data_IF_969397422084
#
_entry.id   IF_969397422084
#
_cell.length_a   1.000
_cell.length_b   1.000
_cell.length_c   1.000
_cell.angle_alpha   90.00
_cell.angle_beta   90.00
_cell.angle_gamma   90.00
#
_symmetry.space_group_name_H-M   'P 1'
#
loop_
_entity.id
_entity.type
_entity.pdbx_description
1 polymer ?
#
# COMPACT_ATOMS: atom_id res chain seq x y z
N UNK A 1 -14.39 -49.88 10.61
CA UNK A 1 -14.51 -48.68 10.27
C UNK A 1 -13.17 -48.35 9.59
N UNK A 2 -12.83 -48.54 8.02
CA UNK A 2 -11.25 -48.48 7.87
C UNK A 2 -10.70 -46.78 8.58
N UNK A 3 -9.73 -46.61 9.19
CA UNK A 3 -8.94 -45.35 9.54
C UNK A 3 -8.98 -45.07 8.04
N UNK A 4 -9.98 -43.68 7.22
CA UNK A 4 -10.03 -43.11 5.97
C UNK A 4 -8.59 -42.19 6.08
N UNK A 5 -8.08 -41.62 7.03
CA UNK A 5 -6.71 -41.13 7.46
C UNK A 5 -5.64 -42.08 6.93
N UNK A 6 -5.82 -42.82 7.69
CA UNK A 6 -4.09 -44.08 7.24
C UNK A 6 -4.40 -44.63 6.05
N UNK A 7 -5.87 -44.64 4.96
CA UNK A 7 -5.36 -44.63 3.93
C UNK A 7 -5.08 -43.77 2.88
N UNK A 8 -5.34 -42.71 3.22
CA UNK A 8 -5.11 -41.21 2.45
C UNK A 8 -3.36 -41.47 2.68
N UNK A 9 -2.85 -41.71 3.89
CA UNK A 9 -1.56 -41.21 4.17
C UNK A 9 -1.01 -42.09 3.37
N UNK A 10 -1.16 -43.51 3.05
CA UNK A 10 -0.96 -44.87 2.03
C UNK A 10 -1.18 -44.06 0.71
N UNK A 11 -1.83 -43.82 0.28
CA UNK A 11 -2.27 -43.11 -1.06
C UNK A 11 -0.85 -42.12 -1.46
N UNK A 12 -0.58 -41.28 -0.38
CA UNK A 12 0.58 -40.35 -0.63
C UNK A 12 1.91 -41.12 -1.48
N UNK A 13 1.89 -42.40 -1.77
CA UNK A 13 2.85 -43.16 -2.21
C UNK A 13 2.74 -43.59 -3.17
N UNK A 14 1.44 -43.57 -3.64
CA UNK A 14 1.17 -44.26 -5.33
C UNK A 14 2.07 -43.40 -6.25
N UNK A 15 2.25 -44.55 -7.72
CA UNK A 15 3.05 -44.11 -8.36
C UNK A 15 2.21 -43.22 -9.44
N UNK A 16 1.25 -43.07 -9.75
CA UNK A 16 0.15 -42.03 -10.24
C UNK A 16 0.02 -40.87 -9.37
N UNK A 17 0.83 -39.76 -9.94
CA UNK A 17 0.77 -38.21 -9.34
C UNK A 17 -1.10 -37.68 -9.25
N UNK A 18 -2.08 -37.96 -9.81
CA UNK A 18 -3.25 -37.88 -9.45
C UNK A 18 -3.84 -38.56 -8.69
N UNK A 19 -3.24 -40.00 -7.66
CA UNK A 19 -4.02 -40.46 -6.71
C UNK A 19 -2.90 -39.82 -5.38
N UNK A 20 -1.45 -39.42 -5.31
CA UNK A 20 -0.96 -38.45 -4.61
C UNK A 20 -1.87 -37.42 -4.48
N UNK A 21 -1.88 -36.53 -5.87
CA UNK A 21 -2.71 -35.14 -5.48
C UNK A 21 -4.16 -35.28 -4.87
N UNK A 22 -5.03 -36.32 -4.98
CA UNK A 22 -5.91 -36.78 -4.72
C UNK A 22 -6.12 -36.86 -2.95
N UNK A 23 -5.20 -37.36 -2.66
CA UNK A 23 -4.71 -38.04 -1.23
C UNK A 23 -4.47 -37.27 -0.34
N UNK A 24 -3.51 -35.88 -0.56
CA UNK A 24 -3.25 -34.53 -0.51
C UNK A 24 -4.79 -34.08 0.35
N UNK A 25 -5.15 -34.02 -1.08
CA UNK A 25 -6.50 -32.95 -1.27
C UNK A 25 -7.54 -33.59 -0.01
N UNK A 26 -7.44 -34.57 0.30
CA UNK A 26 -8.31 -35.41 1.41
C UNK A 26 -7.96 -35.38 2.68
N UNK A 27 -6.76 -35.53 2.54
CA UNK A 27 -5.96 -35.46 4.15
C UNK A 27 -6.49 -34.04 4.31
N UNK A 28 -6.04 -32.92 3.42
CA UNK A 28 -6.42 -31.15 4.03
C UNK A 28 -7.97 -31.27 4.57
N UNK A 29 -8.62 -31.69 3.57
CA UNK A 29 -10.21 -31.51 4.07
C UNK A 29 -10.56 -32.38 5.26
N UNK A 30 -9.56 -33.25 5.72
CA UNK A 30 -9.70 -34.31 7.50
C UNK A 30 -9.04 -33.68 8.50
N UNK A 31 -8.38 -33.04 7.59
CA UNK A 31 -7.57 -31.98 9.21
C UNK A 31 -6.86 -32.90 10.08
N UNK A 32 -6.74 -33.82 9.74
CA UNK A 32 -6.22 -34.73 11.34
C UNK A 32 -4.51 -34.52 11.06
N UNK A 33 -3.72 -34.41 12.13
CA UNK A 33 -2.75 -33.59 12.87
C UNK A 33 -1.76 -35.31 12.04
N UNK A 34 -2.17 -36.40 12.47
CA UNK A 34 -1.24 -37.24 12.13
C UNK A 34 -0.93 -37.17 10.36
N UNK A 35 -2.13 -36.81 9.35
CA UNK A 35 -1.15 -35.77 7.67
C UNK A 35 0.24 -35.33 7.77
N UNK A 36 0.21 -34.79 9.14
CA UNK A 36 1.29 -33.19 9.01
C UNK A 36 2.83 -34.01 8.56
N UNK A 37 3.36 -34.96 8.96
CA UNK A 37 4.37 -35.49 8.49
C UNK A 37 4.56 -36.04 7.20
N UNK A 38 3.21 -36.90 6.95
CA UNK A 38 3.20 -37.58 5.28
C UNK A 38 3.41 -36.30 4.50
N UNK A 39 2.17 -35.41 4.55
CA UNK A 39 2.46 -34.33 3.83
C UNK A 39 3.57 -33.64 3.82
N UNK A 40 4.10 -33.16 4.72
CA UNK A 40 5.58 -32.29 4.82
C UNK A 40 6.87 -33.08 4.20
N UNK A 41 7.02 -34.98 3.90
CA UNK A 41 7.46 -35.28 2.89
C UNK A 41 6.99 -34.92 1.44
N UNK A 42 6.01 -34.94 1.29
CA UNK A 42 5.38 -35.12 -0.26
C UNK A 42 5.64 -33.16 -0.65
N UNK A 43 6.06 -32.53 0.02
CA UNK A 43 6.61 -31.09 -0.66
C UNK A 43 7.82 -31.23 -1.10
N UNK A 44 8.26 -32.42 -1.17
CA UNK A 44 9.43 -32.79 -1.93
C UNK A 44 9.13 -33.98 -3.64
N UNK A 45 7.72 -33.85 -3.99
CA UNK A 45 7.27 -34.80 -4.77
C UNK A 45 7.76 -33.75 -6.36
N UNK A 46 7.94 -34.84 -7.21
CA UNK A 46 8.32 -34.13 -8.41
C UNK A 46 7.44 -33.50 -9.36
N UNK A 47 5.90 -33.81 -9.29
CA UNK A 47 5.07 -33.40 -10.01
C UNK A 47 4.10 -32.24 -8.20
N UNK A 48 3.84 -31.30 -9.74
CA UNK A 48 3.68 -30.07 -8.82
C UNK A 48 2.77 -29.62 -8.24
N UNK A 49 1.51 -29.98 -8.83
CA UNK A 49 0.20 -30.46 -8.22
C UNK A 49 -0.15 -31.03 -6.97
N UNK A 50 1.26 -32.13 -6.89
CA UNK A 50 0.78 -33.16 -5.61
C UNK A 50 1.20 -32.23 -4.40
N UNK A 51 2.68 -31.29 -4.75
CA UNK A 51 3.29 -30.40 -3.91
C UNK A 51 2.13 -29.09 -3.57
N UNK A 52 1.42 -28.67 -4.55
CA UNK A 52 0.41 -27.51 -4.23
C UNK A 52 -0.77 -28.19 -3.35
N UNK A 53 -0.91 -29.07 -3.59
CA UNK A 53 -2.26 -30.19 -2.57
C UNK A 53 -1.50 -30.34 -1.38
N UNK A 54 0.13 -30.70 -1.27
CA UNK A 54 -0.15 -30.76 -0.08
C UNK A 54 0.26 -29.59 0.78
N UNK A 55 0.82 -28.57 0.24
CA UNK A 55 0.96 -26.94 0.83
C UNK A 55 -0.50 -26.41 1.58
N UNK A 56 -1.83 -26.77 0.29
CA UNK A 56 -3.36 -26.55 0.57
C UNK A 56 -3.63 -27.53 1.68
N UNK A 57 -3.30 -28.51 2.19
CA UNK A 57 -3.56 -29.40 3.61
C UNK A 57 -2.73 -29.26 4.59
N UNK A 58 -1.58 -28.82 4.53
CA UNK A 58 -0.49 -28.55 5.61
C UNK A 58 -1.46 -27.57 6.47
N UNK A 59 -1.74 -25.82 5.19
CA UNK A 59 -2.61 -24.77 5.45
C UNK A 59 -3.61 -25.25 6.36
N UNK A 60 -4.18 -25.86 5.59
CA UNK A 60 -5.98 -26.23 6.04
C UNK A 60 -5.92 -26.99 7.57
N UNK A 61 -4.38 -28.18 8.00
CA UNK A 61 -4.54 -28.46 8.75
C UNK A 61 -4.19 -27.02 9.48
N UNK A 62 -3.43 -26.43 9.65
CA UNK A 62 -3.03 -25.24 10.49
C UNK A 62 -2.45 -25.22 11.64
N UNK A 63 -2.37 -24.75 12.74
CA UNK A 63 -1.37 -25.24 14.14
C UNK A 63 -0.74 -26.39 14.44
N UNK A 64 -1.07 -27.74 14.19
CA UNK A 64 -0.76 -28.90 14.04
C UNK A 64 0.89 -28.62 13.24
N UNK A 65 0.49 -28.25 12.19
CA UNK A 65 1.72 -29.02 11.18
C UNK A 65 3.00 -27.23 11.46
N UNK A 66 2.40 -26.39 12.13
CA UNK A 66 3.97 -25.27 12.63
C UNK A 66 4.88 -25.36 12.86
N UNK A 67 5.30 -26.43 14.14
CA UNK A 67 6.29 -26.83 14.74
C UNK A 67 6.75 -28.06 13.37
N UNK A 68 6.80 -28.73 12.43
CA UNK A 68 7.08 -29.54 11.66
C UNK A 68 7.86 -28.62 10.39
N UNK A 69 6.62 -27.69 10.02
CA UNK A 69 7.17 -26.45 8.85
C UNK A 69 8.20 -25.73 9.31
N UNK A 70 8.24 -25.39 10.57
CA UNK A 70 9.20 -24.71 11.05
C UNK A 70 11.15 -25.34 11.05
N UNK A 71 11.18 -26.17 11.42
CA UNK A 71 11.73 -27.45 10.90
C UNK A 71 12.59 -27.82 9.54
N UNK A 72 11.23 -27.40 8.56
CA UNK A 72 11.91 -27.40 7.08
C UNK A 72 12.12 -26.17 6.97
N UNK A 73 12.38 -25.01 7.03
CA UNK A 73 13.19 -23.76 6.88
C UNK A 73 14.76 -24.01 7.02
N UNK A 74 15.36 -24.95 7.56
CA UNK A 74 16.52 -25.48 7.39
C UNK A 74 16.56 -26.67 6.61
N UNK A 75 15.52 -27.04 5.41
CA UNK A 75 15.78 -28.55 4.62
C UNK A 75 16.40 -28.31 3.39
N UNK A 76 17.37 -29.03 3.53
CA UNK A 76 18.50 -28.91 2.35
C UNK A 76 18.27 -28.81 0.67
N UNK A 77 16.47 -29.09 0.60
CA UNK A 77 15.93 -28.85 -0.55
C UNK A 77 15.04 -27.73 -0.30
N UNK A 78 15.38 -26.46 -1.95
CA UNK A 78 14.84 -24.90 -1.15
C UNK A 78 13.95 -25.24 -1.66
N UNK A 79 12.85 -25.39 -2.60
CA UNK A 79 11.41 -25.82 -2.70
C UNK A 79 10.41 -25.99 -1.10
N UNK A 80 11.38 -27.36 -0.22
CA UNK A 80 10.76 -27.23 0.78
C UNK A 80 10.80 -26.56 1.41
N UNK A 81 11.77 -25.30 1.46
CA UNK A 81 12.13 -24.37 2.38
C UNK A 81 10.87 -23.42 2.17
N UNK A 82 10.74 -22.79 0.71
CA UNK A 82 9.77 -21.68 -0.08
C UNK A 82 8.49 -22.24 0.68
N UNK A 83 8.30 -23.74 0.30
CA UNK A 83 6.93 -23.71 0.32
C UNK A 83 5.85 -23.97 1.74
N UNK A 84 7.71 -24.33 2.83
CA UNK A 84 6.96 -24.37 4.01
C UNK A 84 6.84 -23.08 4.52
N UNK A 85 8.06 -21.82 4.07
CA UNK A 85 7.88 -20.75 4.65
C UNK A 85 6.74 -19.78 4.07
N UNK A 86 6.17 -20.17 2.87
CA UNK A 86 4.63 -19.83 2.73
C UNK A 86 3.64 -20.30 3.37
N UNK A 87 3.42 -21.14 3.84
CA UNK A 87 2.47 -21.90 4.52
C UNK A 87 2.53 -21.17 6.16
N UNK A 88 4.10 -21.09 6.85
CA UNK A 88 4.03 -20.42 8.29
C UNK A 88 3.92 -18.94 7.63
N UNK A 89 3.98 -18.26 6.68
CA UNK A 89 3.45 -16.70 6.54
C UNK A 89 1.85 -16.74 6.72
N UNK A 90 1.46 -17.78 6.53
CA UNK A 90 0.00 -17.66 6.20
C UNK A 90 -0.37 -17.76 7.81
N UNK A 91 0.08 -18.98 8.76
CA UNK A 91 -0.34 -19.35 9.67
C UNK A 91 -0.34 -18.53 10.99
N UNK A 92 1.24 -17.82 10.75
CA UNK A 92 1.59 -16.85 11.43
C UNK A 92 1.71 -17.14 13.09
N UNK A 93 2.31 -18.12 12.93
CA UNK A 93 2.18 -18.73 14.69
C UNK A 93 3.57 -18.31 15.39
N UNK A 94 3.83 -17.62 16.62
CA UNK A 94 4.87 -17.51 17.55
C UNK A 94 5.62 -18.19 17.87
N UNK A 95 5.26 -19.62 17.66
CA UNK A 95 6.16 -21.00 18.25
C UNK A 95 7.39 -21.37 16.97
N UNK A 96 7.19 -20.46 16.33
CA UNK A 96 8.39 -20.68 14.80
C UNK A 96 9.42 -19.12 14.79
N UNK A 97 9.16 -18.66 15.59
CA UNK A 97 9.77 -17.09 15.75
C UNK A 97 11.15 -17.49 15.28
N UNK A 98 11.95 -18.16 16.12
CA UNK A 98 13.34 -18.44 16.00
C UNK A 98 14.13 -19.31 14.74
N UNK A 99 12.55 -20.25 14.02
CA UNK A 99 13.57 -20.60 12.55
C UNK A 99 12.94 -19.66 11.86
N UNK A 100 12.03 -19.10 12.11
CA UNK A 100 11.81 -17.38 10.82
C UNK A 100 12.96 -16.80 11.08
N UNK A 101 13.15 -16.28 12.05
CA UNK A 101 14.44 -15.44 12.67
C UNK A 101 15.69 -15.92 11.74
N UNK A 102 15.99 -17.34 11.97
CA UNK A 102 16.90 -17.67 10.97
C UNK A 102 16.52 -18.02 9.37
N UNK A 103 15.40 -18.28 8.94
CA UNK A 103 15.06 -17.84 7.85
C UNK A 103 15.32 -16.55 7.07
N UNK A 104 15.29 -15.42 7.68
CA UNK A 104 15.95 -14.28 7.35
C UNK A 104 17.28 -13.92 6.75
N UNK A 105 18.33 -14.97 6.99
CA UNK A 105 19.41 -15.08 6.48
C UNK A 105 19.66 -16.07 5.34
N UNK A 106 18.44 -16.97 4.65
CA UNK A 106 18.50 -17.62 3.53
C UNK A 106 18.75 -17.16 2.18
N UNK A 107 19.49 -18.04 1.72
CA UNK A 107 20.23 -17.33 0.31
C UNK A 107 19.49 -17.44 -0.92
N UNK A 108 18.09 -18.09 -0.34
CA UNK A 108 16.71 -17.81 -0.58
C UNK A 108 16.06 -16.41 -0.79
N UNK A 109 15.45 -15.73 -1.49
CA UNK A 109 14.55 -14.38 -1.14
C UNK A 109 13.23 -14.41 -1.23
N UNK A 110 12.94 -15.81 -1.55
CA UNK A 110 11.52 -16.16 -1.38
C UNK A 110 11.27 -16.16 -0.38
N UNK A 111 12.54 -17.31 0.72
CA UNK A 111 12.25 -18.06 2.18
C UNK A 111 12.77 -16.46 2.72
N UNK A 112 12.86 -15.60 2.66
CA UNK A 112 13.56 -14.34 3.21
C UNK A 112 12.41 -13.62 3.36
N UNK A 113 12.07 -13.18 2.40
CA UNK A 113 10.18 -12.57 2.39
C UNK A 113 9.54 -13.25 2.67
N UNK A 114 8.84 -14.45 2.95
CA UNK A 114 8.20 -14.92 3.67
C UNK A 114 8.37 -15.17 4.93
N UNK A 115 9.56 -15.62 5.82
CA UNK A 115 10.13 -15.12 6.73
C UNK A 115 9.97 -13.53 7.56
N UNK A 116 10.32 -12.76 6.77
CA UNK A 116 9.02 -11.26 7.22
C UNK A 116 8.44 -11.06 7.17
N UNK A 117 7.76 -11.66 6.28
CA UNK A 117 6.10 -11.78 6.47
C UNK A 117 5.49 -12.55 7.66
N UNK A 118 5.79 -13.60 7.66
CA UNK A 118 5.52 -14.26 9.14
C UNK A 118 5.73 -13.45 10.30
N UNK A 119 6.88 -13.25 10.64
CA UNK A 119 7.04 -12.65 11.77
C UNK A 119 6.42 -10.84 11.77
N UNK A 120 5.97 -10.62 10.64
CA UNK A 120 5.39 -9.60 10.94
C UNK A 120 3.73 -9.46 11.13
N UNK A 121 3.22 -10.78 10.73
CA UNK A 121 1.99 -10.97 11.10
C UNK A 121 1.65 -11.43 12.82
N UNK A 122 3.35 -12.21 13.34
CA UNK A 122 3.63 -12.66 14.38
C UNK A 122 3.33 -10.97 15.51
N UNK A 123 4.18 -10.56 15.24
CA UNK A 123 4.27 -9.08 15.87
C UNK A 123 4.51 -8.96 17.12
N UNK A 124 5.87 -9.65 16.97
CA UNK A 124 6.39 -10.32 18.40
C UNK A 124 8.05 -8.68 18.35
N UNK A 125 7.78 -7.99 19.55
CA UNK A 125 8.86 -6.39 19.33
C UNK A 125 10.52 -7.22 19.68
N UNK A 126 10.48 -8.53 19.91
CA UNK A 126 12.34 -9.19 19.88
C UNK A 126 12.45 -9.37 18.32
N UNK A 127 11.78 -9.23 17.09
CA UNK A 127 11.95 -9.73 15.73
C UNK A 127 12.39 -8.41 15.03
N UNK A 128 12.01 -7.00 16.01
CA UNK A 128 11.96 -5.49 15.23
C UNK A 128 13.90 -5.39 14.82
N UNK A 129 14.65 -6.00 15.45
CA UNK A 129 16.22 -5.87 15.06
C UNK A 129 16.69 -6.46 14.13
N UNK A 130 16.44 -8.54 14.35
CA UNK A 130 16.59 -9.33 13.10
C UNK A 130 16.14 -9.08 11.91
N UNK A 131 14.85 -7.76 11.86
CA UNK A 131 14.12 -7.32 10.51
C UNK A 131 15.13 -5.89 9.57
N UNK A 132 15.56 -5.37 10.45
CA UNK A 132 15.80 -4.03 10.36
C UNK A 132 17.30 -3.95 9.37
N UNK A 133 17.87 -5.15 9.33
CA UNK A 133 19.13 -5.44 7.91
C UNK A 133 18.67 -5.44 6.89
N UNK A 134 17.08 -6.12 6.86
CA UNK A 134 16.90 -6.40 5.79
C UNK A 134 16.12 -5.01 4.95
N UNK A 135 16.19 -4.28 5.66
CA UNK A 135 15.57 -2.53 4.75
C UNK A 135 16.61 -2.93 3.57
N UNK A 136 17.94 -3.64 3.73
CA UNK A 136 18.91 -3.31 2.61
C UNK A 136 19.20 -4.46 2.19
N UNK A 137 18.33 -5.31 1.82
CA UNK A 137 18.31 -6.59 0.62
C UNK A 137 18.57 -6.38 -0.98
N UNK A 138 18.85 -7.05 -1.45
CA UNK A 138 19.21 -7.02 -3.17
C UNK A 138 18.18 -6.86 -3.93
N UNK A 139 17.14 -7.89 -2.55
CA UNK A 139 15.57 -7.85 -3.87
C UNK A 139 15.06 -7.13 -3.19
N UNK A 140 14.01 -6.36 -4.09
CA UNK A 140 13.30 -5.12 -3.78
C UNK A 140 11.80 -6.07 -2.96
N UNK A 141 11.21 -6.73 -3.55
CA UNK A 141 10.55 -7.73 -2.53
C UNK A 141 10.57 -7.72 -1.15
N UNK A 142 11.77 -8.44 -0.65
CA UNK A 142 12.16 -8.33 0.56
C UNK A 142 12.16 -7.25 1.49
N UNK A 143 12.38 -6.29 0.86
CA UNK A 143 12.51 -5.06 1.76
C UNK A 143 11.39 -4.16 1.54
N UNK A 144 10.24 -4.53 0.77
CA UNK A 144 9.13 -3.87 0.91
C UNK A 144 8.47 -4.86 2.02
N UNK A 145 8.54 -6.37 1.66
CA UNK A 145 7.46 -7.00 3.26
C UNK A 145 8.39 -6.47 3.96
N UNK A 146 9.75 -6.30 4.46
CA UNK A 146 10.21 -5.72 5.64
C UNK A 146 10.01 -4.62 6.41
N UNK A 147 9.85 -3.50 5.68
CA UNK A 147 9.03 -2.30 5.67
C UNK A 147 7.66 -2.47 6.13
N UNK A 148 6.60 -3.62 5.57
CA UNK A 148 5.47 -4.29 6.30
C UNK A 148 5.53 -4.99 7.27
N UNK A 149 6.35 -5.75 7.49
CA UNK A 149 6.46 -6.53 8.58
C UNK A 149 6.72 -4.90 9.68
N UNK A 150 7.57 -4.24 10.00
CA UNK A 150 8.23 -3.53 10.74
C UNK A 150 7.44 -2.55 10.96
N UNK A 151 6.13 -2.37 10.12
CA UNK A 151 5.04 -1.39 10.04
C UNK A 151 4.00 -2.03 11.22
N UNK A 152 3.55 -3.48 10.40
CA UNK A 152 2.82 -4.39 11.16
C UNK A 152 3.39 -4.45 12.99
N UNK A 153 4.45 -4.54 13.19
CA UNK A 153 4.92 -5.01 14.61
C UNK A 153 4.64 -3.33 15.23
N UNK A 154 4.57 -2.32 14.38
CA UNK A 154 4.18 -0.84 15.01
C UNK A 154 4.98 -0.15 16.12
N UNK A 155 4.06 0.44 17.46
CA UNK A 155 5.02 1.28 18.39
C UNK A 155 6.44 0.43 18.65
N UNK A 156 6.55 -0.82 19.08
CA UNK A 156 7.86 -1.61 19.09
C UNK A 156 9.19 -1.19 18.04
N UNK A 157 8.68 -1.11 16.58
CA UNK A 157 9.60 -0.87 16.01
C UNK A 157 9.92 0.60 15.66
N UNK A 158 9.48 1.77 15.98
CA UNK A 158 9.74 3.27 15.98
C UNK A 158 10.98 3.44 16.15
N UNK A 159 11.30 3.02 16.93
CA UNK A 159 12.82 3.39 17.87
C UNK A 159 13.97 3.52 16.89
N UNK A 160 14.03 1.84 15.95
CA UNK A 160 14.85 1.20 15.29
C UNK A 160 14.33 2.04 14.31
N UNK A 161 13.42 2.62 13.10
CA UNK A 161 13.19 2.85 12.42
C UNK A 161 13.42 3.96 12.26
N UNK A 162 13.44 5.18 13.23
CA UNK A 162 13.65 6.34 13.52
C UNK A 162 15.06 6.47 13.62
N UNK A 163 16.16 5.58 14.06
CA UNK A 163 17.04 6.02 13.77
C UNK A 163 17.72 4.81 12.13
N UNK A 164 17.35 4.49 11.55
CA UNK A 164 17.13 3.80 10.49
C UNK A 164 16.98 5.06 9.26
N UNK A 165 16.24 6.63 9.57
CA UNK A 165 16.52 7.29 8.98
C UNK A 165 18.28 8.30 9.18
N UNK A 166 18.66 8.26 9.69
CA UNK A 166 20.18 8.44 9.47
C UNK A 166 20.76 7.57 8.98
N UNK A 167 20.57 6.19 8.55
CA UNK A 167 21.68 5.77 7.55
C UNK A 167 22.63 6.25 6.26
N UNK A 168 23.48 5.58 6.13
CA UNK A 168 24.19 6.15 4.73
C UNK A 168 23.65 6.15 3.91
N UNK A 169 23.42 4.57 3.45
CA UNK A 169 22.36 3.89 2.43
C UNK A 169 20.75 4.40 2.35
N UNK A 170 21.05 4.90 1.14
CA UNK A 170 19.50 5.64 0.59
C UNK A 170 18.70 4.81 1.07
N UNK A 171 19.00 3.43 0.01
CA UNK A 171 17.63 2.61 0.15
C UNK A 171 17.26 2.30 1.59
N UNK A 172 17.81 2.14 2.72
CA UNK A 172 17.40 1.90 4.07
C UNK A 172 16.96 2.88 4.34
N UNK A 173 16.82 4.09 4.08
CA UNK A 173 16.07 5.50 4.65
C UNK A 173 15.05 5.54 3.93
N UNK A 174 14.98 5.25 2.63
CA UNK A 174 13.69 4.88 1.88
C UNK A 174 12.33 3.95 2.50
N UNK A 175 13.03 2.61 2.77
CA UNK A 175 11.85 2.25 3.61
C UNK A 175 12.20 1.75 4.78
N UNK A 176 12.79 2.84 5.20
CA UNK A 176 12.69 2.92 6.98
C UNK A 176 10.94 4.32 7.40
N UNK A 177 11.63 5.33 6.09
CA UNK A 177 10.46 6.32 5.41
C UNK A 177 8.84 5.46 5.48
N UNK A 178 9.17 4.63 4.49
CA UNK A 178 7.74 3.85 3.78
C UNK A 178 7.12 3.34 5.19
N UNK A 179 8.16 2.69 5.63
CA UNK A 179 7.48 1.71 7.32
C UNK A 179 7.01 2.83 8.29
N UNK A 180 7.88 3.94 8.19
CA UNK A 180 6.85 4.94 9.22
C UNK A 180 5.90 5.15 8.91
N UNK A 181 5.61 5.35 7.58
CA UNK A 181 3.89 6.04 6.83
C UNK A 181 3.11 5.09 7.31
N UNK A 182 3.39 3.56 7.11
CA UNK A 182 2.76 2.70 7.31
C UNK A 182 2.40 2.47 8.87
N UNK A 183 2.87 3.08 9.72
CA UNK A 183 2.70 2.39 11.03
C UNK A 183 1.37 3.54 11.41
N UNK A 184 1.90 4.51 10.61
CA UNK A 184 0.26 5.75 11.18
C UNK A 184 0.64 6.25 12.24
N UNK A 185 1.77 6.30 13.22
CA UNK A 185 2.25 7.26 14.23
C UNK A 185 2.63 8.41 14.14
N UNK A 186 1.90 9.45 15.42
CA UNK A 186 2.45 10.44 15.25
C UNK A 186 3.53 11.10 15.85
N UNK A 187 4.39 9.70 16.31
CA UNK A 187 5.63 10.29 16.79
C UNK A 187 6.44 10.36 15.57
N UNK A 188 6.07 9.81 14.71
CA UNK A 188 7.20 9.87 13.27
C UNK A 188 7.27 11.30 12.41
N UNK A 189 6.22 11.98 12.93
CA UNK A 189 5.42 13.22 12.09
C UNK A 189 7.06 13.95 12.31
N UNK A 190 8.06 14.27 13.40
CA UNK A 190 8.74 15.15 13.05
C UNK A 190 9.86 14.76 12.93
N UNK A 191 10.56 13.40 13.24
CA UNK A 191 11.19 12.68 12.39
C UNK A 191 11.39 13.04 10.77
N UNK A 192 9.94 12.82 10.04
CA UNK A 192 9.77 12.55 8.73
C UNK A 192 9.99 14.09 8.25
N UNK A 193 9.72 15.20 9.21
CA UNK A 193 9.76 16.52 8.56
C UNK A 193 11.28 16.69 8.51
N UNK A 194 11.86 16.28 9.58
CA UNK A 194 13.75 16.54 9.10
C UNK A 194 13.85 15.82 7.86
N UNK A 195 13.97 14.57 7.53
CA UNK A 195 14.14 13.81 6.05
C UNK A 195 13.57 14.62 5.16
N UNK A 196 12.45 15.06 5.03
CA UNK A 196 11.41 15.71 3.66
C UNK A 196 12.47 17.16 3.53
N UNK A 197 13.03 18.12 4.70
CA UNK A 197 14.09 19.06 4.65
C UNK A 197 15.33 18.77 4.41
N UNK A 198 15.61 17.87 5.11
CA UNK A 198 17.61 17.62 5.10
C UNK A 198 18.05 16.58 4.34
N UNK A 199 17.05 15.56 3.79
CA UNK A 199 17.85 14.26 3.20
C UNK A 199 18.18 14.64 1.72
N UNK A 200 19.80 14.20 1.44
CA UNK A 200 20.14 14.52 0.15
C UNK A 200 19.49 13.45 -1.27
N UNK A 201 18.95 12.70 -0.74
CA UNK A 201 17.94 11.69 -1.76
C UNK A 201 16.81 12.05 -1.91
N UNK A 202 16.36 12.57 -3.39
CA UNK A 202 15.45 13.01 -3.56
C UNK A 202 14.46 12.05 -3.74
N UNK A 203 14.43 10.64 -3.98
CA UNK A 203 13.38 9.56 -3.67
C UNK A 203 13.35 9.73 -2.13
N UNK A 204 13.92 9.73 -1.11
CA UNK A 204 13.86 10.05 -0.04
C UNK A 204 12.97 11.07 0.48
N UNK A 205 12.86 12.25 0.30
CA UNK A 205 12.10 13.73 0.36
C UNK A 205 10.53 12.98 -0.09
N UNK A 206 10.55 12.48 -1.46
CA UNK A 206 9.30 12.63 -1.60
C UNK A 206 8.45 11.42 -1.08
N UNK A 207 9.06 10.57 -0.61
CA UNK A 207 8.39 9.35 0.01
C UNK A 207 8.55 9.94 1.20
N UNK A 208 9.20 11.00 1.94
CA UNK A 208 8.68 11.56 3.50
C UNK A 208 7.45 11.89 3.05
N UNK A 209 7.30 12.82 1.88
CA UNK A 209 6.04 13.56 1.64
C UNK A 209 4.72 12.55 1.80
N UNK A 210 5.20 11.51 1.23
CA UNK A 210 4.02 10.36 0.95
C UNK A 210 3.90 10.20 2.53
N UNK A 211 4.64 10.03 3.02
CA UNK A 211 4.35 8.89 4.45
C UNK A 211 3.57 10.13 5.64
N UNK A 212 3.70 11.01 5.38
CA UNK A 212 3.71 12.33 6.07
C UNK A 212 2.05 12.54 5.79
N UNK A 213 1.48 12.21 4.72
CA UNK A 213 -0.10 12.13 4.19
C UNK A 213 -0.48 10.98 4.86
N UNK A 214 0.25 9.97 5.12
CA UNK A 214 -0.58 8.55 5.11
C UNK A 214 -1.02 8.93 6.97
N UNK A 215 0.09 8.95 7.40
CA UNK A 215 -0.12 9.54 8.81
C UNK A 215 -0.97 10.21 9.05
N UNK A 216 -1.51 11.27 8.34
CA UNK A 216 -2.91 12.43 8.75
C UNK A 216 -2.68 13.06 10.08
N UNK A 217 -1.44 13.19 9.92
CA UNK A 217 -1.10 14.64 11.23
C UNK A 217 -1.56 15.77 11.22
N UNK A 218 -2.28 16.66 11.61
CA UNK A 218 -2.34 18.04 10.84
C UNK A 218 -1.14 18.95 11.31
N UNK A 219 0.13 18.50 12.19
CA UNK A 219 1.27 18.96 12.38
C UNK A 219 2.20 19.27 10.93
N UNK A 220 1.65 18.22 10.14
CA UNK A 220 2.39 18.53 9.26
C UNK A 220 1.79 19.35 7.99
N UNK A 221 0.83 19.75 8.12
CA UNK A 221 0.29 20.58 7.08
C UNK A 221 0.91 22.39 6.48
N UNK A 222 1.66 22.88 7.56
CA UNK A 222 2.31 24.10 7.15
C UNK A 222 4.12 23.57 6.41
N UNK A 223 4.58 22.64 7.17
CA UNK A 223 5.67 21.97 6.34
C UNK A 223 5.30 21.38 4.90
N UNK A 224 4.39 20.71 4.70
CA UNK A 224 4.24 20.65 3.13
C UNK A 224 3.58 21.61 2.75
N UNK A 225 3.22 23.07 2.96
CA UNK A 225 2.66 23.84 2.33
C UNK A 225 4.05 24.29 1.94
N UNK A 226 4.58 24.77 2.71
CA UNK A 226 6.64 25.18 1.97
C UNK A 226 6.95 23.90 1.25
N UNK A 227 6.85 22.68 1.22
CA UNK A 227 7.20 21.79 0.39
C UNK A 227 6.69 21.72 -0.93
N UNK A 228 5.41 22.40 -1.12
CA UNK A 228 4.95 22.74 -2.40
C UNK A 228 5.93 23.49 -3.03
N UNK A 229 6.64 24.56 -3.20
CA UNK A 229 7.59 25.60 -3.54
C UNK A 229 8.86 24.50 -4.28
N UNK A 230 8.85 23.47 -3.47
CA UNK A 230 10.27 22.93 -4.39
C UNK A 230 9.85 22.13 -5.78
N UNK A 231 10.49 21.73 -6.67
CA UNK A 231 10.12 21.42 -8.10
C UNK A 231 10.15 19.64 -7.85
N UNK A 232 8.88 19.13 -8.11
CA UNK A 232 8.70 17.82 -7.83
C UNK A 232 8.19 17.27 -6.94
N UNK A 233 7.98 18.36 -5.56
CA UNK A 233 7.46 17.57 -4.44
C UNK A 233 5.88 18.20 -4.73
N UNK A 234 5.63 19.05 -5.57
CA UNK A 234 4.48 20.07 -5.80
C UNK A 234 3.22 19.45 -5.64
N UNK A 235 3.18 18.48 -6.45
CA UNK A 235 2.10 17.63 -6.76
C UNK A 235 2.04 16.42 -5.21
N UNK A 236 2.75 16.23 -4.87
CA UNK A 236 2.76 15.00 -3.74
C UNK A 236 2.28 15.56 -2.59
N UNK A 237 3.18 17.31 -2.18
CA UNK A 237 2.72 17.71 -1.17
C UNK A 237 1.15 18.20 -1.05
N UNK A 238 0.32 18.48 -2.05
CA UNK A 238 -0.62 19.01 -2.45
C UNK A 238 -1.67 17.53 -2.15
N UNK A 239 -1.05 16.35 -2.84
CA UNK A 239 -1.99 14.89 -2.52
C UNK A 239 -2.03 14.89 -0.83
N UNK A 240 -0.86 14.76 -0.12
CA UNK A 240 -0.31 14.62 1.15
C UNK A 240 -1.54 15.53 2.24
N UNK A 241 -1.62 16.66 1.21
CA UNK A 241 -2.72 17.77 2.51
C UNK A 241 -3.93 17.06 2.15
N UNK A 242 -4.45 17.06 0.73
CA UNK A 242 -5.72 16.22 0.96
C UNK A 242 -5.90 14.83 1.64
N UNK A 243 -5.03 14.49 1.55
CA UNK A 243 -5.27 12.82 2.76
C UNK A 243 -5.65 13.29 4.20
N UNK A 244 -4.38 14.38 4.76
CA UNK A 244 -4.49 14.96 5.53
C UNK A 244 -6.36 15.46 5.97
N UNK A 245 -6.29 16.35 5.18
CA UNK A 245 -8.34 16.76 5.19
C UNK A 245 -8.03 18.02 6.10
N UNK A 246 -6.67 18.84 6.40
CA UNK A 246 -7.26 20.20 7.54
C UNK A 246 -7.72 20.86 6.71
N UNK A 247 -8.50 22.00 7.39
CA UNK A 247 -9.25 23.39 6.24
C UNK A 247 -7.96 24.03 6.15
N UNK A 248 -6.91 24.23 6.85
CA UNK A 248 -5.89 25.19 6.83
C UNK A 248 -4.96 25.05 5.31
N UNK A 249 -5.53 24.01 5.22
CA UNK A 249 -4.67 23.60 3.68
C UNK A 249 -5.57 24.42 2.41
N UNK A 250 -6.90 24.88 2.64
CA UNK A 250 -7.88 25.09 1.45
C UNK A 250 -7.25 26.20 0.58
N UNK A 251 -6.59 27.47 1.51
CA UNK A 251 -6.05 28.81 1.02
C UNK A 251 -5.30 28.70 -0.06
N UNK A 252 -4.42 27.73 0.14
CA UNK A 252 -3.47 27.64 -0.77
C UNK A 252 -3.80 26.73 -1.94
N UNK A 253 -4.61 25.49 -1.87
CA UNK A 253 -4.47 24.56 -2.43
C UNK A 253 -5.97 25.27 -3.45
N UNK A 254 -6.54 26.33 -3.42
CA UNK A 254 -7.57 27.23 -4.25
C UNK A 254 -6.54 27.83 -4.95
N UNK A 255 -5.86 28.48 -4.31
CA UNK A 255 -4.50 29.61 -4.79
C UNK A 255 -3.80 28.69 -5.93
N UNK A 256 -3.32 27.36 -5.79
CA UNK A 256 -3.17 26.58 -7.12
C UNK A 256 -4.26 26.31 -8.05
N UNK A 257 -5.32 25.87 -7.60
CA UNK A 257 -6.33 26.05 -8.87
C UNK A 257 -6.83 26.61 -9.59
N UNK A 258 -6.32 28.70 -8.79
CA UNK A 258 -6.44 29.44 -10.11
C UNK A 258 -5.37 29.52 -10.92
N UNK A 259 -4.46 29.03 -11.03
CA UNK A 259 -3.35 28.55 -11.83
C UNK A 259 -3.55 28.20 -13.47
N UNK A 260 -4.86 27.07 -13.71
CA UNK A 260 -5.47 26.74 -14.78
C UNK A 260 -5.65 28.02 -15.39
N UNK A 261 -6.12 29.65 -15.04
CA UNK A 261 -6.25 30.30 -15.97
C UNK A 261 -4.84 31.14 -16.37
N UNK A 262 -3.98 30.39 -16.27
CA UNK A 262 -3.17 30.94 -16.70
C UNK A 262 -3.05 30.51 -18.15
N UNK A 263 -2.50 31.76 -19.37
CA UNK A 263 -2.67 31.53 -21.02
C UNK A 263 -1.53 29.75 -21.37
N UNK A 264 -0.66 29.94 -20.66
CA UNK A 264 0.41 28.83 -20.62
C UNK A 264 -0.50 27.39 -20.29
N UNK A 265 -1.02 27.34 -19.65
CA UNK A 265 -1.82 26.10 -19.35
C UNK A 265 -3.53 25.42 -20.17
N UNK A 266 -3.59 26.79 -20.96
CA UNK A 266 -4.67 26.78 -21.87
C UNK A 266 -4.25 26.47 -23.47
N UNK A 267 -3.16 26.23 -23.45
CA UNK A 267 -2.36 25.68 -24.93
C UNK A 267 -1.92 25.01 -25.00
N UNK A 268 -1.34 23.87 -25.72
CA UNK A 268 -0.38 22.92 -25.98
C UNK A 268 0.79 23.18 -26.41
N UNK A 269 1.92 23.93 -25.59
CA UNK A 269 3.12 24.06 -26.05
C UNK A 269 3.63 23.02 -26.56
N UNK A 270 4.62 23.19 -27.98
CA UNK A 270 5.26 22.04 -28.55
C UNK A 270 6.59 22.43 -28.37
N UNK A 271 7.08 21.63 -27.26
CA UNK A 271 8.67 21.46 -26.69
C UNK A 271 8.87 21.71 -25.18
N UNK A 272 7.83 21.90 -24.20
CA UNK A 272 8.28 22.01 -22.82
C UNK A 272 7.72 20.92 -22.16
N UNK A 273 8.60 19.34 -21.72
CA UNK A 273 8.20 18.47 -21.63
C UNK A 273 7.97 18.19 -20.42
N UNK A 274 8.79 18.02 -19.36
CA UNK A 274 8.71 18.13 -17.93
C UNK A 274 7.87 18.82 -17.04
N UNK A 275 8.07 20.07 -16.92
CA UNK A 275 7.48 21.10 -16.26
C UNK A 275 6.01 21.62 -16.76
N UNK A 276 5.61 21.05 -17.47
CA UNK A 276 4.12 21.13 -18.19
C UNK A 276 3.29 20.30 -17.30
N UNK A 277 4.32 19.24 -17.18
CA UNK A 277 3.37 18.14 -16.56
C UNK A 277 2.96 18.10 -15.24
N UNK A 278 3.96 18.55 -14.55
CA UNK A 278 3.87 18.67 -12.71
C UNK A 278 2.98 20.03 -12.47
N UNK A 279 2.35 20.71 -13.31
CA UNK A 279 1.88 21.90 -12.95
C UNK A 279 0.05 21.30 -13.26
N UNK A 280 0.04 20.53 -14.47
CA UNK A 280 -1.12 20.17 -14.95
C UNK A 280 -1.08 18.88 -13.54
N UNK A 281 -0.72 18.10 -12.97
CA UNK A 281 -0.56 16.97 -12.21
C UNK A 281 -1.40 17.88 -10.52
N UNK A 282 -0.49 18.88 -10.46
CA UNK A 282 -0.76 19.67 -9.39
C UNK A 282 -2.16 20.51 -9.08
N UNK A 283 -2.55 20.86 -10.47
CA UNK A 283 -3.76 21.14 -10.61
C UNK A 283 -5.12 20.10 -10.38
N UNK A 284 -4.61 19.33 -10.61
CA UNK A 284 -6.01 17.65 -10.68
C UNK A 284 -5.87 17.37 -9.47
N UNK A 285 -4.38 17.37 -8.66
CA UNK A 285 -4.47 16.89 -7.12
C UNK A 285 -4.97 18.12 -5.92
N UNK A 286 -4.95 19.35 -6.77
CA UNK A 286 -5.67 20.24 -5.96
C UNK A 286 -7.06 20.13 -6.03
N UNK A 287 -7.74 19.88 -7.30
CA UNK A 287 -9.14 19.90 -7.24
C UNK A 287 -9.66 18.63 -6.42
N UNK A 288 -9.06 17.79 -6.68
CA UNK A 288 -9.52 16.28 -5.37
C UNK A 288 -8.82 16.45 -4.36
N UNK A 289 -7.66 17.40 -3.71
CA UNK A 289 -8.04 17.44 -2.31
C UNK A 289 -8.66 18.57 -1.90
N UNK A 290 -9.04 19.42 -2.39
CA UNK A 290 -10.70 20.42 -2.25
C UNK A 290 -12.16 19.34 -1.82
N UNK A 291 -11.88 18.84 -3.10
CA UNK A 291 -13.09 17.72 -2.72
C UNK A 291 -12.94 16.91 -1.81
N UNK A 292 -11.75 16.15 -0.84
CA UNK A 292 -11.44 15.71 -0.18
C UNK A 292 -11.83 16.03 1.27
N UNK A 293 -11.15 17.38 1.54
CA UNK A 293 -11.06 17.90 2.63
C UNK A 293 -12.75 18.92 2.78
N UNK A 294 -13.94 18.62 1.72
CA UNK A 294 -15.22 19.16 1.62
C UNK A 294 -15.23 20.62 2.22
N UNK A 295 -14.40 21.47 2.61
CA UNK A 295 -14.81 23.37 2.71
C UNK A 295 -15.15 23.74 1.89
N UNK A 296 -16.89 23.93 2.29
CA UNK A 296 -17.74 24.92 0.96
C UNK A 296 -17.22 26.36 0.52
N UNK A 297 -16.01 26.77 1.05
CA UNK A 297 -15.04 27.48 0.58
C UNK A 297 -14.51 27.33 -0.75
N UNK A 298 -14.22 26.28 -1.03
CA UNK A 298 -13.70 25.57 -2.19
C UNK A 298 -14.97 25.87 -3.90
N UNK A 299 -16.01 25.52 -3.14
CA UNK A 299 -17.47 25.27 -4.17
C UNK A 299 -17.11 26.31 -5.73
N UNK A 300 -16.93 27.50 -4.89
CA UNK A 300 -16.71 28.50 -6.79
C UNK A 300 -15.16 28.37 -7.16
N UNK A 301 -14.40 27.97 -6.71
CA UNK A 301 -13.20 27.85 -7.45
C UNK A 301 -13.22 26.38 -8.31
N UNK A 302 -13.76 25.34 -7.40
CA UNK A 302 -14.44 24.04 -8.04
C UNK A 302 -14.87 24.05 -9.53
N UNK A 303 -16.21 25.04 -9.18
CA UNK A 303 -17.17 24.89 -9.91
C UNK A 303 -16.40 26.15 -11.72
N UNK A 304 -15.80 26.59 -11.13
CA UNK A 304 -14.99 27.41 -12.59
C UNK A 304 -14.29 26.87 -13.01
N UNK A 305 -13.11 25.71 -12.09
CA UNK A 305 -12.38 24.63 -12.63
C UNK A 305 -12.95 23.81 -14.05
N UNK A 306 -14.51 23.73 -13.85
CA UNK A 306 -15.27 22.64 -14.59
C UNK A 306 -14.81 22.95 -16.34
N UNK A 307 -14.52 24.80 -16.38
CA UNK A 307 -14.61 25.03 -17.58
C UNK A 307 -13.22 24.90 -18.46
N UNK A 308 -12.62 24.44 -17.61
CA UNK A 308 -10.85 23.70 -18.12
C UNK A 308 -10.77 22.23 -18.36
N UNK A 309 -10.34 21.80 -19.59
CA UNK A 309 -10.23 20.71 -19.73
C UNK A 309 -9.41 19.93 -18.95
N UNK A 310 -7.81 20.40 -18.37
CA UNK A 310 -7.35 19.68 -17.61
C UNK A 310 -7.49 19.63 -16.17
N UNK A 311 -8.62 20.30 -15.37
CA UNK A 311 -9.29 20.15 -13.86
C UNK A 311 -10.76 19.81 -14.30
N UNK A 312 -11.22 19.39 -15.40
CA UNK A 312 -12.91 19.36 -15.49
C UNK A 312 -13.07 18.36 -14.44
N UNK A 313 -12.67 16.98 -15.26
CA UNK A 313 -13.15 15.74 -14.66
C UNK A 313 -13.05 15.65 -13.26
N UNK A 314 -11.43 16.29 -12.10
CA UNK A 314 -11.36 16.04 -11.07
C UNK A 314 -11.89 17.29 -10.50
N UNK A 315 -12.36 18.17 -10.69
CA UNK A 315 -13.47 19.08 -10.51
C UNK A 315 -14.87 18.27 -10.48
N UNK A 316 -15.19 17.89 -11.39
CA UNK A 316 -16.23 17.31 -10.84
C UNK A 316 -16.92 16.18 -10.33
N UNK A 317 -15.56 15.33 -9.97
CA UNK A 317 -15.66 14.45 -8.95
C UNK A 317 -15.62 15.33 -7.61
N UNK A 318 -14.56 16.16 -7.24
CA UNK A 318 -14.94 17.13 -6.09
C UNK A 318 -16.16 17.51 -5.59
N UNK A 319 -17.02 18.03 -6.73
CA UNK A 319 -17.57 18.68 -6.53
C UNK A 319 -19.10 17.45 -6.26
N UNK A 320 -19.32 16.33 -6.81
CA UNK A 320 -19.74 15.23 -6.36
C UNK A 320 -19.81 15.07 -4.37
N UNK A 321 -18.89 14.64 -4.27
CA UNK A 321 -18.23 15.34 -3.27
C UNK A 321 -18.83 15.95 -1.97
N UNK A 322 -19.15 17.10 -2.14
CA UNK A 322 -19.85 18.45 -1.44
C UNK A 322 -21.33 17.67 -1.52
N UNK A 323 -22.44 16.61 -2.19
CA UNK A 323 -23.52 16.61 -2.48
C UNK A 323 -24.69 17.78 -2.68
N UNK A 324 -25.72 18.15 -2.27
CA UNK A 324 -26.57 19.01 -2.63
C UNK A 324 -25.99 20.05 -2.88
N UNK A 325 -25.09 20.81 -1.90
CA UNK A 325 -24.99 22.55 -1.48
C UNK A 325 -24.11 22.67 -2.86
N UNK A 326 -23.58 21.76 -3.59
CA UNK A 326 -23.61 22.55 -5.14
C UNK A 326 -24.14 22.78 -6.20
N UNK A 327 -25.82 22.18 -5.95
CA UNK A 327 -26.97 22.57 -7.05
C UNK A 327 -26.47 23.96 -7.20
N UNK A 328 -27.20 24.53 -6.62
CA UNK A 328 -26.92 26.08 -6.86
C UNK A 328 -26.46 26.84 -7.34
N UNK A 329 -24.91 26.56 -7.12
CA UNK A 329 -23.85 26.96 -8.19
C UNK A 329 -23.40 26.74 -9.13
N UNK A 330 -23.88 25.38 -9.39
CA UNK A 330 -24.20 24.58 -10.75
C UNK A 330 -25.05 25.16 -11.74
N UNK A 331 -26.23 24.92 -11.19
CA UNK A 331 -27.48 25.90 -11.92
C UNK A 331 -26.93 26.80 -12.42
N UNK A 332 -26.57 28.24 -11.54
CA UNK A 332 -25.79 29.21 -11.79
C UNK A 332 -24.53 29.40 -13.06
N UNK A 333 -23.58 28.45 -12.96
CA UNK A 333 -22.75 27.96 -13.83
C UNK A 333 -23.43 28.02 -15.51
N UNK A 334 -24.35 26.88 -15.40
CA UNK A 334 -25.23 26.79 -16.78
C UNK A 334 -26.09 27.45 -17.53
N UNK A 335 -26.69 28.56 -16.89
CA UNK A 335 -27.24 29.28 -17.16
C UNK A 335 -26.51 30.37 -17.65
N UNK A 336 -25.37 30.37 -17.40
CA UNK A 336 -24.33 31.80 -17.77
C UNK A 336 -23.39 30.65 -19.08
N UNK A 337 -23.54 29.50 -19.27
CA UNK A 337 -22.53 28.92 -19.86
C UNK A 337 -22.89 28.95 -21.58
N UNK A 338 -22.12 29.35 -22.10
CA UNK A 338 -22.42 28.66 -24.03
C UNK A 338 -21.73 27.77 -25.01
N UNK A 339 -20.72 26.78 -24.09
CA UNK A 339 -20.32 26.19 -24.23
C UNK A 339 -20.85 24.61 -24.18
N UNK A 340 -21.00 23.60 -25.23
CA UNK A 340 -22.14 22.35 -25.09
C UNK A 340 -21.67 21.94 -24.28
N UNK A 341 -20.30 21.51 -24.34
CA UNK A 341 -18.95 20.70 -23.83
C UNK A 341 -19.19 20.52 -22.13
N UNK A 342 -19.07 21.89 -21.54
CA UNK A 342 -18.77 22.36 -20.46
C UNK A 342 -20.35 22.09 -20.21
N UNK A 343 -21.21 22.11 -20.76
CA UNK A 343 -22.71 22.20 -19.84
C UNK A 343 -23.32 20.95 -20.02
N UNK A 344 -22.74 19.69 -20.65
CA UNK A 344 -22.66 18.85 -20.69
C UNK A 344 -21.97 17.75 -19.30
N UNK A 345 -21.05 18.35 -18.95
CA UNK A 345 -19.82 17.86 -17.41
C UNK A 345 -20.77 18.72 -16.68
N UNK A 346 -21.51 19.91 -16.42
CA UNK A 346 -22.25 20.46 -15.45
C UNK A 346 -23.71 19.66 -15.41
N UNK A 347 -24.64 19.65 -16.21
CA UNK A 347 -25.52 18.42 -15.96
C UNK A 347 -24.92 17.17 -15.12
N UNK A 348 -24.23 16.24 -15.92
CA UNK A 348 -23.83 15.51 -15.44
C UNK A 348 -23.65 15.51 -14.15
N UNK A 349 -22.62 16.13 -13.29
CA UNK A 349 -22.13 16.30 -12.53
C UNK A 349 -23.56 16.43 -11.51
N UNK A 350 -24.34 17.42 -11.82
CA UNK A 350 -25.99 18.21 -11.08
C UNK A 350 -26.95 16.19 -11.02
N UNK A 351 -26.39 15.48 -12.16
CA UNK A 351 -26.77 14.11 -12.00
C UNK A 351 -26.34 13.40 -11.10
N UNK A 352 -25.03 13.34 -11.00
CA UNK A 352 -24.60 12.79 -9.83
C UNK A 352 -24.75 12.94 -8.27
N UNK A 353 -24.75 14.32 -8.40
CA UNK A 353 -25.58 14.62 -6.60
C UNK A 353 -26.82 14.29 -6.45
N UNK A 354 -27.53 13.78 -7.47
CA UNK A 354 -29.15 13.59 -7.17
C UNK A 354 -30.24 14.84 -7.97
N UNK A 355 -29.77 15.70 -8.57
CA UNK A 355 -30.29 16.75 -9.44
C UNK A 355 -31.64 16.12 -10.35
N UNK A 356 -32.42 16.27 -10.62
CA UNK A 356 -33.43 15.89 -11.97
C UNK A 356 -34.14 17.13 -12.20
N UNK A 357 -34.41 17.72 -13.25
CA UNK A 357 -34.69 18.33 -14.12
C UNK A 357 -36.17 17.89 -13.74
N UNK A 358 -37.27 19.14 -13.13
CA UNK A 358 -38.54 19.15 -13.28
C UNK A 358 -38.85 18.39 -11.68
N UNK A 359 -38.11 18.62 -10.76
CA UNK A 359 -38.57 18.29 -9.51
C UNK A 359 -38.19 20.39 -8.47
N UNK A 360 -38.61 20.57 -9.08
CA UNK A 360 -38.71 22.08 -7.81
C UNK A 360 -40.44 22.46 -7.40
#
# INVERSE_FOLDING_TARGET
MADTVAEQIAALKDEDWAIREEAATMLGTLRDPRAVVPLVFVLRDDDRAVRDAATSALLAIGEPAVTTLGACLSDPVLTVQELASSVLATIADARVREPLVKALASPDWIVRMHAAKALGRIQDPRTVAPLVPLLQDKVKAVREETSSALAAIGGAALPSLIAALTHTEWLVRLHAVEALGKTRSAEAVNPLLSVLFNDRDRAVREDAVRALGQIGDARAVEFLVTAMKEPGLRPLAIEALGRIGDRRAVPVLIEVLKGVERPEVSQPIDGCGDQWDEDMIALGEAAKALGTIRDEVAIPSLVKALRFTVTRADAADALTRFGGTVITPLLALLARESDDNIRYHIKETLARVGWRAGRV
#
